data_IF_787698661116
#
_entry.id   IF_787698661116
#
_cell.length_a   1.000
_cell.length_b   1.000
_cell.length_c   1.000
_cell.angle_alpha   90.00
_cell.angle_beta   90.00
_cell.angle_gamma   90.00
#
_symmetry.space_group_name_H-M   'P 1'
#
loop_
_entity.id
_entity.type
_entity.pdbx_description
1 polymer ?
#
# COMPACT_ATOMS: atom_id res chain seq x y z
N UNK A 1 4.42 0.80 -25.97
CA UNK A 1 3.81 -0.07 -26.38
C UNK A 1 4.89 -1.67 -26.39
N UNK A 2 6.22 -1.38 -26.43
CA UNK A 2 7.41 -2.25 -26.15
C UNK A 2 7.61 -2.77 -24.50
N UNK A 3 6.86 -2.39 -23.94
CA UNK A 3 7.56 -3.00 -22.56
C UNK A 3 6.80 -3.90 -22.12
N UNK A 4 6.01 -4.59 -22.77
CA UNK A 4 5.22 -6.17 -22.83
C UNK A 4 5.46 -6.88 -23.64
N UNK A 5 6.16 -7.76 -23.24
CA UNK A 5 6.53 -8.76 -23.48
C UNK A 5 5.77 -9.83 -23.98
N UNK A 6 5.65 -10.88 -25.03
CA UNK A 6 4.37 -11.01 -25.86
C UNK A 6 3.77 -12.24 -25.10
N UNK A 7 4.16 -12.54 -23.62
CA UNK A 7 3.85 -13.22 -22.59
C UNK A 7 2.59 -12.56 -22.13
N UNK A 8 2.18 -10.91 -21.90
CA UNK A 8 0.62 -9.89 -21.47
C UNK A 8 -0.01 -9.99 -22.31
N UNK A 9 -1.24 -10.60 -21.93
CA UNK A 9 -2.29 -10.55 -22.39
C UNK A 9 -2.83 -9.08 -21.52
N UNK A 10 -3.59 -8.49 -21.93
CA UNK A 10 -4.23 -6.58 -21.44
C UNK A 10 -5.53 -6.60 -21.45
N UNK A 11 -6.51 -7.04 -20.77
CA UNK A 11 -7.38 -7.40 -20.83
C UNK A 11 -8.23 -5.28 -20.34
N UNK A 12 -9.09 -4.81 -20.62
CA UNK A 12 -9.63 -3.54 -19.89
C UNK A 12 -11.29 -4.23 -19.58
N UNK A 13 -11.44 -4.52 -18.42
CA UNK A 13 -12.77 -4.71 -17.82
C UNK A 13 -12.96 -4.44 -16.69
N UNK A 14 -14.36 -3.85 -16.25
CA UNK A 14 -15.05 -3.66 -14.65
C UNK A 14 -14.83 -5.04 -14.14
N UNK A 15 -14.31 -4.66 -12.65
CA UNK A 15 -13.99 -6.21 -11.96
C UNK A 15 -15.47 -6.34 -11.51
N UNK A 16 -16.98 -5.53 -11.73
CA UNK A 16 -18.37 -5.58 -11.24
C UNK A 16 -19.01 -6.15 -12.34
N UNK A 17 -18.47 -6.14 -13.58
CA UNK A 17 -19.03 -7.25 -14.57
C UNK A 17 -18.34 -8.55 -14.61
N UNK A 18 -19.20 -9.52 -13.97
CA UNK A 18 -19.43 -10.65 -13.50
C UNK A 18 -19.30 -11.68 -14.83
N UNK A 19 -19.66 -11.37 -16.07
CA UNK A 19 -19.70 -12.07 -16.95
C UNK A 19 -18.00 -11.82 -18.10
N UNK A 20 -17.88 -10.45 -18.02
CA UNK A 20 -16.80 -10.02 -18.30
C UNK A 20 -15.42 -10.59 -17.98
N UNK A 21 -15.10 -10.99 -16.79
CA UNK A 21 -14.06 -11.49 -16.35
C UNK A 21 -14.09 -12.93 -15.75
N UNK A 22 -15.34 -13.67 -16.11
CA UNK A 22 -15.72 -15.22 -15.27
C UNK A 22 -14.58 -15.78 -16.67
N UNK A 23 -14.81 -15.48 -17.76
CA UNK A 23 -13.39 -16.44 -18.56
C UNK A 23 -12.22 -16.15 -18.16
N UNK A 24 -11.52 -15.48 -17.95
CA UNK A 24 -10.37 -15.08 -17.70
C UNK A 24 -10.04 -15.80 -15.56
N UNK A 25 -10.99 -15.46 -15.06
CA UNK A 25 -10.64 -16.17 -13.93
C UNK A 25 -10.80 -17.93 -13.93
N UNK A 26 -11.54 -18.36 -14.61
CA UNK A 26 -11.87 -19.56 -14.96
C UNK A 26 -10.38 -20.64 -15.23
N UNK A 27 -9.72 -19.39 -16.56
CA UNK A 27 -8.71 -20.12 -16.94
C UNK A 27 -7.28 -19.62 -16.46
N UNK A 28 -7.72 -19.01 -15.03
CA UNK A 28 -5.93 -18.85 -14.03
C UNK A 28 -5.85 -19.18 -13.43
N UNK A 29 -4.88 -20.10 -12.86
CA UNK A 29 -4.17 -20.96 -11.65
C UNK A 29 -4.01 -19.75 -10.64
N UNK A 30 -3.76 -18.80 -10.79
CA UNK A 30 -3.44 -17.60 -9.65
C UNK A 30 -4.20 -16.39 -10.13
N UNK A 31 -4.52 -16.15 -9.08
CA UNK A 31 -5.77 -14.53 -9.07
C UNK A 31 -4.54 -14.06 -7.75
N UNK A 32 -4.73 -12.74 -8.84
CA UNK A 32 -3.98 -11.62 -7.81
C UNK A 32 -4.88 -10.27 -7.81
N UNK A 33 -5.75 -9.95 -6.78
CA UNK A 33 -6.79 -8.93 -6.57
C UNK A 33 -6.00 -7.24 -5.96
N UNK A 34 -5.60 -6.52 -7.17
CA UNK A 34 -5.22 -5.53 -6.67
C UNK A 34 -6.38 -3.90 -6.87
N UNK A 35 -6.93 -4.85 -7.71
CA UNK A 35 -8.23 -3.21 -8.05
C UNK A 35 -9.31 -2.97 -7.03
N UNK A 36 -8.49 -1.64 -7.01
CA UNK A 36 -10.00 -1.26 -5.39
C UNK A 36 -9.84 0.55 -5.73
N UNK A 37 -10.77 1.56 -5.53
CA UNK A 37 -10.05 2.78 -4.99
C UNK A 37 -9.17 2.49 -3.57
N UNK A 38 -8.80 3.11 -3.88
CA UNK A 38 -7.10 3.62 -2.91
C UNK A 38 -6.99 4.74 -2.17
N UNK A 39 -7.00 4.39 -0.44
CA UNK A 39 -6.68 5.78 0.10
C UNK A 39 -7.71 6.41 0.57
N UNK A 40 -7.99 6.63 2.00
CA UNK A 40 -8.89 7.60 2.56
C UNK A 40 -9.59 8.75 1.86
N UNK A 41 -8.44 9.48 1.16
CA UNK A 41 -9.23 11.10 0.86
C UNK A 41 -10.01 10.66 -0.39
N UNK A 42 -9.50 9.47 -1.19
CA UNK A 42 -10.20 9.13 -2.65
C UNK A 42 -11.96 8.13 -2.03
N UNK A 43 -11.70 7.28 -1.46
CA UNK A 43 -12.56 6.59 -0.95
C UNK A 43 -14.02 7.73 0.10
N UNK A 44 -13.53 8.57 0.71
CA UNK A 44 -14.34 9.71 1.25
C UNK A 44 -15.11 10.90 0.09
N UNK A 45 -14.28 10.87 -0.55
CA UNK A 45 -14.49 12.07 -2.31
C UNK A 45 -15.49 11.10 -2.79
N UNK A 46 -15.64 9.81 -3.05
CA UNK A 46 -16.22 8.89 -3.94
C UNK A 46 -16.94 7.34 -2.84
N UNK A 47 -17.74 7.65 -2.13
CA UNK A 47 -18.16 6.48 -1.36
C UNK A 47 -18.81 5.53 -2.07
N UNK A 48 -19.91 6.13 -2.73
CA UNK A 48 -20.70 5.00 -3.34
C UNK A 48 -19.64 3.76 -4.67
N UNK A 49 -18.81 4.76 -5.59
CA UNK A 49 -17.84 3.93 -6.51
C UNK A 49 -17.06 3.20 -5.93
N UNK A 50 -16.35 3.44 -4.55
CA UNK A 50 -15.57 2.90 -3.94
C UNK A 50 -16.19 1.85 -2.98
N UNK A 51 -17.29 1.59 -2.89
CA UNK A 51 -18.07 0.89 -2.08
C UNK A 51 -18.55 -0.01 -3.38
N UNK A 52 -19.15 -0.29 -4.33
CA UNK A 52 -19.11 -0.84 -5.30
C UNK A 52 -17.57 -2.08 -6.28
N UNK A 53 -16.61 -0.39 -5.93
CA UNK A 53 -15.93 -1.47 -6.49
C UNK A 53 -15.14 -2.11 -5.92
N UNK A 54 -14.55 -1.63 -4.14
CA UNK A 54 -14.19 -2.24 -3.49
C UNK A 54 -14.79 -3.82 -2.57
N UNK A 55 -15.98 -3.45 -2.55
CA UNK A 55 -16.93 -4.81 -1.81
C UNK A 55 -17.70 -5.29 -3.21
N UNK A 56 -18.26 -5.04 -3.58
CA UNK A 56 -19.41 -5.47 -4.91
C UNK A 56 -18.40 -6.01 -5.92
N UNK A 57 -17.25 -5.44 -6.23
CA UNK A 57 -16.50 -5.93 -7.25
C UNK A 57 -15.39 -7.05 -6.59
N UNK A 58 -15.22 -6.64 -5.28
CA UNK A 58 -14.47 -8.08 -4.82
C UNK A 58 -15.23 -9.31 -4.29
N UNK A 59 -16.39 -9.06 -3.99
CA UNK A 59 -17.39 -10.24 -3.57
C UNK A 59 -17.81 -11.23 -5.53
N UNK A 60 -17.67 -10.04 -6.22
CA UNK A 60 -17.58 -10.60 -8.03
C UNK A 60 -16.78 -11.60 -8.61
N UNK A 61 -15.58 -11.07 -7.89
CA UNK A 61 -14.21 -12.03 -8.47
C UNK A 61 -14.14 -12.88 -7.42
N UNK A 62 -14.93 -13.18 -5.92
CA UNK A 62 -14.67 -14.16 -4.88
C UNK A 62 -15.59 -15.13 -5.66
N UNK A 63 -16.64 -15.26 -6.44
CA UNK A 63 -17.81 -15.69 -6.63
C UNK A 63 -17.38 -16.62 -7.59
N UNK A 64 -16.64 -15.90 -8.35
CA UNK A 64 -15.90 -16.69 -9.23
C UNK A 64 -14.56 -17.48 -9.12
N UNK A 65 -13.86 -17.31 -8.66
CA UNK A 65 -12.56 -17.59 -8.11
C UNK A 65 -13.21 -19.73 -7.26
N UNK A 66 -11.99 -20.27 -7.68
CA UNK A 66 -12.08 -21.92 -7.05
C UNK A 66 -11.42 -22.12 -5.65
N UNK A 67 -11.94 -22.85 -5.16
CA UNK A 67 -10.71 -23.28 -4.23
C UNK A 67 -9.58 -23.70 -4.43
N UNK A 68 -9.70 -24.37 -5.32
CA UNK A 68 -8.23 -25.23 -6.42
C UNK A 68 -7.13 -24.13 -6.70
N UNK A 69 -7.54 -22.27 -6.77
CA UNK A 69 -7.11 -21.50 -7.60
C UNK A 69 -6.36 -20.77 -6.38
N UNK A 70 -5.08 -20.24 -6.00
CA UNK A 70 -4.25 -19.35 -5.89
C UNK A 70 -4.75 -17.81 -5.49
N UNK A 71 -4.84 -17.73 -4.37
CA UNK A 71 -6.16 -16.04 -4.63
C UNK A 71 -5.21 -15.20 -3.46
N UNK A 72 -4.63 -14.25 -3.89
CA UNK A 72 -4.00 -13.23 -3.22
C UNK A 72 -4.69 -12.08 -3.24
N UNK A 73 -4.87 -11.59 -1.66
CA UNK A 73 -5.83 -10.29 -1.83
C UNK A 73 -5.26 -9.32 -1.60
N UNK A 74 -5.25 -7.50 -2.32
CA UNK A 74 -4.28 -6.89 -1.37
C UNK A 74 -5.69 -5.79 -0.33
N UNK A 75 -4.86 -6.19 0.92
CA UNK A 75 -5.12 -5.47 2.03
C UNK A 75 -4.54 -4.50 2.25
N UNK A 76 -4.32 -4.18 3.57
CA UNK A 76 -3.45 -2.61 4.40
C UNK A 76 -3.34 -2.74 5.86
N UNK A 77 -2.06 -2.47 6.17
CA UNK A 77 -2.21 -1.88 7.79
C UNK A 77 -3.11 -0.91 8.52
N UNK A 78 -3.66 -0.38 7.69
CA UNK A 78 -5.10 0.74 8.05
C UNK A 78 -6.12 -0.51 8.36
N UNK A 79 -5.94 -1.23 8.70
CA UNK A 79 -7.07 -2.02 9.02
C UNK A 79 -7.56 -2.39 10.67
N UNK A 80 -6.08 -2.06 10.98
CA UNK A 80 -5.60 -2.20 12.45
C UNK A 80 -6.40 -1.04 13.01
N UNK A 81 -6.23 0.88 12.58
CA UNK A 81 -6.76 1.41 13.16
C UNK A 81 -5.97 1.88 14.42
N UNK A 82 -6.76 2.19 15.59
CA UNK A 82 -5.94 2.38 16.45
C UNK A 82 -5.41 1.86 17.48
N UNK A 83 -4.09 1.24 17.74
CA UNK A 83 -4.23 0.50 18.63
C UNK A 83 -2.86 0.68 19.25
N UNK A 84 -2.98 0.49 20.59
CA UNK A 84 -1.43 0.58 21.93
C UNK A 84 -0.41 -0.41 21.37
N UNK A 85 0.23 -0.34 21.36
CA UNK A 85 1.25 -1.38 21.00
C UNK A 85 1.84 -2.07 19.68
N UNK A 86 2.15 -3.69 19.89
CA UNK A 86 2.52 -3.92 18.54
C UNK A 86 1.24 -4.71 17.55
N UNK A 87 0.63 -4.56 16.55
CA UNK A 87 -0.15 -4.71 15.88
C UNK A 87 0.18 -6.20 15.00
N UNK A 88 -0.30 -7.35 15.27
CA UNK A 88 0.14 -8.88 14.76
C UNK A 88 -1.34 -9.37 14.32
N UNK A 89 -1.25 -9.92 13.09
CA UNK A 89 -2.10 -10.80 12.55
C UNK A 89 -3.15 -11.51 13.30
N UNK A 90 -2.73 -11.85 14.21
CA UNK A 90 -3.49 -12.96 15.25
C UNK A 90 -4.25 -12.61 16.52
N UNK A 91 -3.46 -11.32 16.80
CA UNK A 91 -4.03 -11.02 18.47
C UNK A 91 -4.53 -9.94 18.66
N UNK A 92 -4.77 -8.93 17.16
CA UNK A 92 -4.69 -7.76 17.38
C UNK A 92 -6.13 -7.75 16.63
N UNK A 93 -7.32 -7.41 17.27
CA UNK A 93 -8.42 -7.05 16.54
C UNK A 93 -8.68 -5.28 16.11
N UNK A 94 -9.09 -5.69 14.82
CA UNK A 94 -9.37 -4.71 13.58
C UNK A 94 -10.11 -3.66 14.40
N UNK A 95 -9.95 -2.38 13.90
CA UNK A 95 -11.10 -1.54 14.15
C UNK A 95 -10.66 0.05 13.32
N UNK A 96 -10.73 -0.04 12.08
CA UNK A 96 -10.32 0.80 10.87
C UNK A 96 -10.88 1.73 11.29
N UNK A 97 -10.50 3.23 11.08
CA UNK A 97 -10.47 4.80 11.32
C UNK A 97 -11.51 5.20 9.82
N UNK A 98 -10.93 4.87 8.73
CA UNK A 98 -11.42 5.24 8.18
C UNK A 98 -12.27 4.30 6.69
N UNK A 99 -12.90 4.85 6.35
CA UNK A 99 -13.75 3.75 5.18
C UNK A 99 -12.89 3.30 3.81
N UNK A 100 -11.46 3.72 3.61
CA UNK A 100 -10.66 2.84 3.35
C UNK A 100 -10.26 1.35 3.89
N UNK A 101 -10.24 1.85 5.02
CA UNK A 101 -9.36 0.79 6.27
C UNK A 101 -10.60 -0.14 6.33
N UNK A 102 -11.74 0.38 6.49
CA UNK A 102 -13.19 -0.77 6.84
C UNK A 102 -13.53 -1.62 5.48
N UNK A 103 -13.39 -1.13 4.22
CA UNK A 103 -13.84 -1.68 2.45
C UNK A 103 -12.49 -2.88 2.73
N UNK A 104 -11.54 -2.44 3.21
CA UNK A 104 -10.43 -3.59 2.91
C UNK A 104 -10.24 -4.72 3.90
N UNK A 105 -10.96 -4.18 5.12
CA UNK A 105 -11.03 -5.44 6.25
C UNK A 105 -12.46 -6.14 6.30
N UNK A 106 -13.29 -5.95 5.52
CA UNK A 106 -14.64 -6.29 5.01
C UNK A 106 -14.36 -7.24 3.74
N UNK A 107 -13.69 -6.62 2.67
CA UNK A 107 -12.74 -7.70 1.76
C UNK A 107 -11.93 -9.13 2.35
N UNK A 108 -11.15 -8.91 3.27
CA UNK A 108 -10.48 -9.95 4.10
C UNK A 108 -11.57 -10.63 4.28
N UNK A 109 -12.97 -10.46 4.96
CA UNK A 109 -13.67 -11.71 4.95
C UNK A 109 -14.49 -12.21 4.28
N UNK A 110 -14.46 -11.04 3.37
CA UNK A 110 -14.97 -12.01 1.66
C UNK A 110 -14.06 -12.82 1.29
N UNK A 111 -12.84 -12.38 1.27
CA UNK A 111 -11.97 -13.09 0.49
C UNK A 111 -11.34 -14.65 1.14
N UNK A 112 -11.69 -14.76 2.25
CA UNK A 112 -12.09 -15.92 3.76
C UNK A 112 -12.34 -16.90 3.04
N UNK A 113 -13.28 -16.94 2.52
CA UNK A 113 -14.08 -18.16 1.96
C UNK A 113 -13.43 -18.97 0.96
N UNK A 114 -12.68 -18.50 0.13
CA UNK A 114 -12.12 -19.10 -0.90
C UNK A 114 -10.15 -19.27 -0.62
N UNK A 115 -10.02 -19.46 1.01
CA UNK A 115 -8.78 -19.60 1.13
C UNK A 115 -7.73 -18.56 0.48
N UNK A 116 -8.16 -17.25 0.82
CA UNK A 116 -7.51 -16.18 0.18
C UNK A 116 -6.56 -15.83 0.67
N UNK A 117 -4.88 -15.76 0.43
CA UNK A 117 -3.47 -15.19 1.38
C UNK A 117 -3.85 -13.46 0.81
N UNK A 118 -4.61 -12.96 2.70
CA UNK A 118 -4.65 -11.53 2.48
C UNK A 118 -3.62 -10.54 3.14
N UNK A 119 -2.95 -9.78 2.38
CA UNK A 119 -1.43 -9.36 2.56
C UNK A 119 -2.06 -7.69 2.90
N UNK A 120 -1.66 -7.54 4.38
CA UNK A 120 -1.40 -6.64 4.34
C UNK A 120 -0.33 -5.61 4.67
N UNK A 121 -0.69 -4.72 3.41
CA UNK A 121 0.86 -3.45 2.88
C UNK A 121 0.66 -2.61 3.96
N UNK A 122 2.06 -2.39 4.23
CA UNK A 122 2.90 -1.24 4.79
C UNK A 122 2.47 -0.22 3.77
N UNK A 123 2.72 1.14 4.47
CA UNK A 123 2.70 2.67 3.48
C UNK A 123 3.80 1.97 2.04
N UNK A 124 3.37 1.92 1.32
CA UNK A 124 3.67 1.25 -0.08
C UNK A 124 4.30 3.26 -0.48
N UNK A 125 5.38 3.42 -1.25
CA UNK A 125 6.43 4.30 -2.01
C UNK A 125 6.84 3.70 -3.11
N UNK A 126 7.73 5.42 -3.12
CA UNK A 126 8.75 4.53 -4.81
C UNK A 126 7.87 5.41 -6.03
N UNK A 127 9.16 5.10 -7.26
CA UNK A 127 8.73 5.42 -8.76
C UNK A 127 8.09 4.34 -8.77
N UNK A 128 6.74 4.07 -10.34
CA UNK A 128 6.00 3.10 -10.92
C UNK A 128 5.04 3.79 -12.02
N UNK A 129 5.02 3.24 -12.92
CA UNK A 129 4.28 3.56 -14.46
C UNK A 129 2.84 4.52 -13.55
N UNK A 130 2.79 4.12 -12.63
CA UNK A 130 1.77 4.91 -11.65
C UNK A 130 1.80 5.42 -10.82
N UNK A 131 2.33 6.43 -10.44
CA UNK A 131 3.38 7.03 -9.38
C UNK A 131 2.26 7.93 -8.42
N UNK A 132 1.86 7.74 -7.61
CA UNK A 132 1.31 8.26 -6.57
C UNK A 132 1.38 9.32 -6.04
N UNK A 133 1.24 10.68 -6.78
CA UNK A 133 1.58 11.62 -6.44
C UNK A 133 0.85 12.24 -4.76
N UNK A 134 0.34 11.59 -4.23
CA UNK A 134 -0.66 12.09 -2.99
C UNK A 134 -0.11 10.95 -1.95
N UNK A 135 0.66 10.23 -2.04
CA UNK A 135 1.12 9.31 -0.91
C UNK A 135 2.34 10.00 -0.21
N UNK A 136 2.52 10.20 1.21
CA UNK A 136 3.16 10.73 1.78
C UNK A 136 4.42 11.51 1.70
N UNK A 137 5.24 10.34 1.12
CA UNK A 137 6.81 10.84 0.87
C UNK A 137 6.35 11.58 -0.09
N UNK A 138 6.17 10.76 -1.71
CA UNK A 138 5.77 11.32 -2.63
C UNK A 138 5.39 13.16 -2.32
N UNK A 139 4.18 13.48 -1.48
CA UNK A 139 3.98 14.31 -1.39
C UNK A 139 4.29 15.49 -0.35
N UNK A 140 5.50 14.75 0.15
CA UNK A 140 6.22 15.76 1.02
C UNK A 140 7.79 16.13 0.42
N UNK A 141 8.05 15.37 -0.46
CA UNK A 141 9.05 15.51 -1.45
C UNK A 141 8.36 16.65 -2.53
N UNK A 142 7.22 16.65 -3.17
CA UNK A 142 6.75 17.67 -4.10
C UNK A 142 6.77 19.25 -3.06
N UNK A 143 6.27 19.27 -1.76
CA UNK A 143 6.02 20.49 -0.64
C UNK A 143 7.83 20.94 -0.90
N UNK A 144 8.70 20.18 -0.16
CA UNK A 144 9.91 20.61 -0.47
C UNK A 144 10.65 21.43 -1.43
N UNK A 145 9.64 20.46 -2.89
CA UNK A 145 10.30 21.11 -3.95
C UNK A 145 9.81 22.71 -4.21
N UNK A 146 8.58 22.66 -4.09
CA UNK A 146 7.75 23.49 -4.81
C UNK A 146 7.60 24.78 -3.87
N UNK A 147 6.76 23.88 -2.66
CA UNK A 147 6.22 25.70 -1.36
C UNK A 147 7.38 26.03 -0.12
N UNK A 148 8.79 25.14 -0.26
CA UNK A 148 9.58 25.05 0.38
C UNK A 148 9.42 25.09 1.79
N UNK A 149 8.10 24.34 2.07
CA UNK A 149 7.64 24.57 3.00
C UNK A 149 7.05 23.38 3.11
N UNK A 150 6.74 22.78 4.43
CA UNK A 150 6.04 21.88 4.84
C UNK A 150 5.32 21.73 6.74
N UNK A 151 4.24 21.53 6.42
CA UNK A 151 3.39 21.78 7.93
C UNK A 151 3.21 20.22 8.16
N UNK A 152 4.07 19.66 9.74
CA UNK A 152 3.98 18.60 10.07
C UNK A 152 2.24 18.36 11.04
N UNK A 153 1.33 17.84 10.77
CA UNK A 153 0.81 17.28 11.94
C UNK A 153 0.84 15.77 12.77
N UNK A 154 1.24 16.12 14.19
CA UNK A 154 1.53 14.80 14.67
C UNK A 154 2.65 14.15 13.98
N UNK A 155 3.99 14.90 14.34
CA UNK A 155 5.21 14.96 13.72
C UNK A 155 6.35 13.49 13.89
N UNK A 156 5.79 13.15 14.99
CA UNK A 156 6.10 11.80 16.09
C UNK A 156 5.29 10.61 15.82
N UNK A 157 3.96 10.79 15.40
CA UNK A 157 3.64 9.09 14.95
C UNK A 157 4.58 8.83 13.60
N UNK A 158 4.64 7.77 14.20
CA UNK A 158 5.64 6.74 13.34
C UNK A 158 4.58 5.70 12.35
N UNK A 159 5.19 5.39 10.90
CA UNK A 159 4.56 4.56 10.01
C UNK A 159 5.96 3.47 9.21
N UNK A 160 4.85 2.26 9.18
CA UNK A 160 6.21 1.64 8.42
C UNK A 160 6.22 2.03 7.37
N UNK A 161 6.74 2.25 5.97
CA UNK A 161 6.88 1.76 4.89
C UNK A 161 7.69 0.75 3.81
N UNK A 162 6.96 0.58 2.74
CA UNK A 162 7.86 -0.70 1.79
C UNK A 162 7.50 0.31 0.50
N UNK A 163 8.80 -0.32 -0.54
CA UNK A 163 8.96 0.08 -1.87
C UNK A 163 7.95 -0.37 -2.94
N UNK A 164 7.72 -0.06 -3.83
CA UNK A 164 6.85 -0.25 -4.99
C UNK A 164 7.12 -1.58 -5.11
N UNK A 165 8.29 -2.22 -5.41
CA UNK A 165 9.64 -3.46 -5.86
C UNK A 165 9.13 -4.47 -4.82
N UNK A 166 9.45 -4.03 -3.69
CA UNK A 166 9.50 -5.07 -2.50
C UNK A 166 7.95 -5.26 -2.24
N UNK A 167 6.90 -4.40 -2.40
CA UNK A 167 5.11 -4.76 -2.69
C UNK A 167 5.30 -5.45 -3.82
N UNK A 168 6.03 -5.63 -4.79
CA UNK A 168 5.55 -6.88 -5.75
C UNK A 168 6.30 -8.05 -5.89
N UNK A 169 7.56 -7.88 -5.11
CA UNK A 169 8.40 -8.96 -4.78
C UNK A 169 7.52 -10.02 -3.82
N UNK A 170 6.97 -8.96 -2.82
CA UNK A 170 5.83 -9.70 -1.46
C UNK A 170 4.61 -11.04 -2.68
N UNK A 171 4.20 -10.08 -2.97
CA UNK A 171 3.09 -10.61 -4.32
C UNK A 171 3.69 -12.01 -4.85
N UNK A 172 5.10 -12.02 -5.75
CA UNK A 172 5.55 -12.96 -6.08
C UNK A 172 5.99 -14.22 -4.99
N UNK A 173 6.75 -13.65 -4.03
CA UNK A 173 6.83 -14.40 -3.48
C UNK A 173 5.92 -15.48 -2.84
N UNK A 174 4.69 -14.84 -2.31
CA UNK A 174 3.45 -15.48 -2.16
C UNK A 174 2.94 -16.26 -3.65
N UNK A 175 2.92 -15.94 -4.61
CA UNK A 175 2.61 -16.84 -5.76
C UNK A 175 3.60 -18.11 -5.55
N UNK A 176 4.58 -18.32 -5.57
CA UNK A 176 5.93 -18.99 -5.39
C UNK A 176 6.19 -19.81 -4.62
N UNK A 177 5.74 -19.91 -3.46
CA UNK A 177 5.65 -20.78 -2.34
C UNK A 177 4.83 -21.47 -2.13
N UNK A 178 5.07 -23.16 -1.92
CA UNK A 178 4.01 -23.94 -2.28
C UNK A 178 3.88 -23.83 -0.63
N UNK A 179 2.72 -24.44 -0.03
CA UNK A 179 2.41 -25.31 1.28
C UNK A 179 2.55 -24.04 2.33
N UNK A 180 1.81 -23.13 2.22
CA UNK A 180 1.64 -22.17 2.57
C UNK A 180 0.35 -22.20 3.30
N UNK A 181 -0.32 -21.88 4.38
CA UNK A 181 -1.68 -21.67 4.80
C UNK A 181 -2.04 -20.81 4.58
N UNK A 182 -3.58 -20.43 3.84
CA UNK A 182 -4.17 -19.11 3.33
C UNK A 182 -4.47 -18.53 4.45
N UNK A 183 -3.98 -17.39 4.69
CA UNK A 183 -4.08 -16.67 5.92
C UNK A 183 -3.33 -15.24 5.99
N UNK A 184 -3.53 -14.69 6.65
CA UNK A 184 -3.26 -12.67 6.83
C UNK A 184 -1.75 -12.67 7.15
N UNK A 185 -1.19 -11.59 6.43
CA UNK A 185 -0.02 -11.29 6.51
C UNK A 185 0.44 -10.09 6.40
N UNK A 186 0.94 -9.30 7.46
CA UNK A 186 1.74 -7.95 7.32
C UNK A 186 2.06 -7.85 6.60
N UNK A 187 2.52 -6.74 5.34
CA UNK A 187 4.03 -7.10 4.58
C UNK A 187 4.51 -5.68 4.64
N UNK A 188 6.11 -5.77 4.81
CA UNK A 188 6.84 -4.68 5.60
C UNK A 188 8.13 -5.29 6.30
N UNK A 189 8.96 -4.67 6.61
CA UNK A 189 9.88 -4.44 7.19
C UNK A 189 10.04 -3.54 8.57
N UNK A 190 10.16 -3.73 10.08
CA UNK A 190 10.56 -3.21 10.94
C UNK A 190 11.41 -2.41 10.72
N UNK A 191 12.27 -2.48 10.15
CA UNK A 191 13.57 -1.49 9.90
C UNK A 191 13.46 0.01 9.10
N UNK A 192 12.21 -0.30 8.00
CA UNK A 192 11.43 0.88 7.55
C UNK A 192 10.41 1.61 8.21
N UNK A 193 10.52 1.63 9.41
CA UNK A 193 9.78 2.47 10.48
C UNK A 193 9.81 3.59 10.68
N UNK A 194 9.28 4.85 10.30
CA UNK A 194 9.99 6.04 10.38
C UNK A 194 8.61 7.11 10.84
N UNK A 195 9.06 8.08 11.80
CA UNK A 195 8.62 9.24 12.07
C UNK A 195 8.06 9.93 11.10
N UNK A 196 7.04 10.79 10.83
CA UNK A 196 6.55 12.25 9.89
C UNK A 196 8.16 13.09 9.99
N UNK A 197 8.44 13.70 11.01
CA UNK A 197 9.52 14.11 11.45
C UNK A 197 10.92 13.42 10.70
N UNK A 198 11.40 12.35 10.62
CA UNK A 198 12.48 11.43 10.76
C UNK A 198 12.32 11.73 8.91
N UNK A 199 11.33 11.50 7.78
CA UNK A 199 11.18 11.23 6.48
C UNK A 199 11.34 12.65 6.39
N UNK A 200 10.76 14.13 6.76
CA UNK A 200 11.30 15.44 6.22
C UNK A 200 12.49 15.67 6.64
N UNK A 201 13.37 14.92 7.73
CA UNK A 201 14.93 15.66 8.32
C UNK A 201 15.02 14.80 6.76
N UNK A 202 15.16 13.41 6.77
CA UNK A 202 15.48 13.27 5.41
C UNK A 202 15.77 13.76 4.39
N UNK A 203 14.61 14.27 3.88
CA UNK A 203 14.64 15.10 3.05
C UNK A 203 15.29 16.32 2.28
N UNK A 204 15.43 17.33 3.83
CA UNK A 204 16.15 18.38 3.56
C UNK A 204 17.79 18.08 4.04
N UNK A 205 18.20 16.88 3.93
CA UNK A 205 19.62 16.53 3.36
C UNK A 205 19.75 16.81 1.94
N UNK A 206 18.33 16.84 0.85
CA UNK A 206 18.70 16.84 -0.78
C UNK A 206 18.04 18.43 -0.90
N UNK A 207 17.58 19.36 0.17
CA UNK A 207 16.62 20.64 -0.32
C UNK A 207 16.16 21.10 0.36
N UNK A 208 16.64 22.45 0.90
CA UNK A 208 16.10 23.33 1.97
C UNK A 208 14.64 23.93 2.24
N UNK A 209 14.29 23.33 3.20
CA UNK A 209 12.88 24.20 3.10
C UNK A 209 12.56 23.93 4.94
N UNK A 210 10.89 24.83 5.64
CA UNK A 210 11.07 24.95 6.65
C UNK A 210 9.58 24.24 7.11
N UNK A 211 10.13 23.31 7.84
CA UNK A 211 9.30 22.57 8.84
C UNK A 211 8.42 23.32 9.90
N UNK A 212 7.79 23.39 9.88
CA UNK A 212 6.57 23.85 10.70
C UNK A 212 5.68 22.56 11.84
N UNK A 213 5.90 22.28 12.69
CA UNK A 213 4.99 21.54 13.34
C UNK A 213 3.38 22.22 14.04
N UNK A 214 2.38 21.71 13.51
CA UNK A 214 1.39 21.93 14.04
C UNK A 214 0.36 21.51 15.25
N UNK A 215 0.24 21.91 16.35
CA UNK A 215 -0.36 21.18 17.55
C UNK A 215 -1.39 21.31 17.42
N UNK A 216 -2.70 22.03 16.75
CA UNK A 216 -3.79 22.34 17.45
C UNK A 216 -4.53 21.36 16.70
N UNK A 217 -4.02 21.15 15.30
CA UNK A 217 -5.03 19.80 14.75
C UNK A 217 -4.37 18.71 14.09
N UNK A 218 -5.13 17.40 14.46
CA UNK A 218 -4.83 16.03 13.98
C UNK A 218 -4.70 15.83 12.89
N UNK A 219 -4.18 14.56 12.32
CA UNK A 219 -3.79 14.18 11.71
C UNK A 219 -5.32 12.84 11.24
N UNK A 220 -5.77 13.56 10.25
CA UNK A 220 -6.91 12.75 9.81
C UNK A 220 -6.86 11.01 10.06
N UNK A 221 -6.04 10.34 9.58
CA UNK A 221 -5.11 8.99 9.66
C UNK A 221 -4.08 8.79 11.14
N UNK A 222 -5.11 8.74 12.11
CA UNK A 222 -3.93 8.67 13.45
C UNK A 222 -3.35 7.23 13.92
N UNK A 223 -2.68 7.04 12.40
CA UNK A 223 -1.74 5.82 12.81
C UNK A 223 -0.46 5.99 13.86
N UNK A 224 -0.37 5.52 14.54
CA UNK A 224 0.64 5.55 15.51
C UNK A 224 0.72 4.40 16.57
N UNK A 225 0.93 3.18 15.93
CA UNK A 225 1.27 1.48 16.26
C UNK A 225 2.25 0.92 15.43
N UNK A 226 3.22 0.08 16.24
CA UNK A 226 4.24 -1.07 15.50
C UNK A 226 3.52 -2.34 14.87
N UNK A 227 4.08 -2.56 14.06
CA UNK A 227 3.24 -3.81 13.37
C UNK A 227 4.37 -4.96 13.03
N UNK A 228 4.36 -5.87 13.86
CA UNK A 228 4.75 -7.59 13.36
C UNK A 228 5.34 -7.61 11.75
N UNK A 229 6.29 -8.10 11.73
CA UNK A 229 6.27 -8.70 10.28
C UNK A 229 6.92 -10.27 10.34
N UNK A 230 7.14 -10.66 11.40
CA UNK A 230 7.43 -12.05 11.94
C UNK A 230 6.84 -12.65 11.37
N UNK A 231 5.56 -12.87 10.72
CA UNK A 231 4.92 -14.18 9.63
C UNK A 231 5.91 -14.29 8.75
N UNK A 232 5.97 -12.81 8.13
CA UNK A 232 6.40 -12.93 6.63
C UNK A 232 7.62 -13.54 6.40
N UNK A 233 8.43 -12.38 7.45
CA UNK A 233 10.19 -12.66 7.73
C UNK A 233 10.07 -14.28 7.98
N UNK A 234 9.24 -15.02 8.75
CA UNK A 234 9.50 -16.34 8.99
C UNK A 234 8.91 -17.54 7.65
N UNK A 235 8.15 -16.66 6.70
CA UNK A 235 8.53 -17.12 4.86
C UNK A 235 10.01 -17.49 4.37
N UNK A 236 10.99 -16.49 4.64
CA UNK A 236 12.31 -16.22 4.25
C UNK A 236 12.00 -14.77 3.22
N UNK A 237 10.94 -14.22 3.44
CA UNK A 237 10.47 -12.81 2.73
C UNK A 237 11.26 -12.11 3.23
N UNK A 238 12.36 -10.92 2.51
CA UNK A 238 12.73 -9.85 3.04
C UNK A 238 13.33 -8.63 1.76
N UNK A 239 12.77 -7.10 2.83
CA UNK A 239 12.33 -6.00 1.91
C UNK A 239 13.68 -5.77 1.65
N UNK A 240 14.42 -5.49 0.23
CA UNK A 240 15.48 -4.96 -0.59
C UNK A 240 16.36 -3.60 -0.45
N UNK A 241 14.74 -2.52 -0.66
CA UNK A 241 15.03 -1.49 -0.76
C UNK A 241 15.16 -0.66 0.53
N UNK A 242 15.96 0.63 0.49
CA UNK A 242 16.34 1.28 1.47
C UNK A 242 16.13 2.68 1.51
N UNK A 243 15.65 3.48 1.99
CA UNK A 243 14.58 4.83 2.11
C UNK A 243 15.50 5.59 1.57
N UNK A 244 17.04 5.61 2.45
CA UNK A 244 17.36 6.72 1.90
C UNK A 244 17.41 7.04 0.71
N UNK A 245 18.36 5.52 0.21
CA UNK A 245 18.57 5.95 -1.64
C UNK A 245 17.53 6.00 -2.35
N UNK A 246 16.20 5.81 -2.39
CA UNK A 246 15.39 5.68 -2.99
C UNK A 246 14.36 7.26 -2.97
N UNK A 247 14.72 7.66 -1.65
CA UNK A 247 14.54 9.49 -1.52
C UNK A 247 14.81 10.15 -2.46
N UNK A 248 16.56 10.16 -3.00
CA UNK A 248 17.41 10.85 -3.80
C UNK A 248 16.75 10.76 -5.45
N UNK A 249 16.34 9.40 -5.55
CA UNK A 249 15.73 9.39 -6.86
C UNK A 249 13.95 9.57 -7.22
N UNK A 250 13.45 9.61 -5.97
CA UNK A 250 11.77 10.23 -6.11
C UNK A 250 12.65 11.86 -6.36
N UNK A 251 13.62 12.38 -5.09
CA UNK A 251 13.34 13.53 -5.30
C UNK A 251 14.19 14.25 -7.22
N UNK A 252 15.14 13.18 -7.35
CA UNK A 252 15.61 13.44 -9.07
C UNK A 252 14.23 13.55 -10.21
N UNK A 253 13.33 12.45 -10.02
CA UNK A 253 12.37 12.27 -10.46
C UNK A 253 11.42 13.97 -10.64
N UNK A 254 11.18 13.63 -9.44
CA UNK A 254 10.50 15.25 -9.47
C UNK A 254 10.91 16.96 -9.86
N UNK A 255 12.31 16.71 -9.41
CA UNK A 255 13.18 17.77 -9.63
C UNK A 255 13.28 18.37 -11.13
N UNK A 256 13.34 17.14 -12.11
CA UNK A 256 13.49 16.62 -13.01
C UNK A 256 12.18 17.09 -13.72
N UNK A 257 10.66 17.23 -13.22
CA UNK A 257 9.29 16.81 -13.94
C UNK A 257 8.76 18.51 -13.58
N UNK A 258 9.22 19.18 -12.28
CA UNK A 258 9.07 20.59 -11.54
C UNK A 258 9.68 21.79 -12.47
N UNK A 259 10.83 21.45 -13.24
CA UNK A 259 12.30 22.08 -13.69
C UNK A 259 13.25 22.83 -12.19
N UNK A 260 12.91 21.92 -11.18
CA UNK A 260 13.55 22.66 -10.20
C UNK A 260 15.02 22.07 -9.17
N UNK A 261 15.72 22.73 -8.91
CA UNK A 261 17.12 22.02 -8.75
C UNK A 261 16.83 21.81 -7.31
N UNK A 262 17.45 20.69 -7.03
CA UNK A 262 17.48 19.73 -5.46
C UNK A 262 19.51 20.11 -5.47
N UNK A 263 19.46 19.54 -4.18
CA UNK A 263 21.09 19.75 -3.87
C UNK A 263 21.31 17.83 -3.97
N UNK A 264 22.39 18.03 -5.16
CA UNK A 264 23.19 16.65 -5.74
C UNK A 264 24.21 16.46 -4.15
N UNK A 265 23.52 15.17 -2.98
CA UNK A 265 24.73 14.99 -1.96
C UNK A 265 26.09 14.15 -2.32
#
# INVERSE_FOLDING_TARGET
SSLFNNKINVLIKDIRDKPAIASVIAESDVIVHLASLVGAPLVDRKPIEAYETNIEGTKCITDLVSRSQRFIFASTGSSYGKVNGICTEKSTKISPLSSYGRHKAEGEAIVSDKNAISLRFATVYGLSYRTRDDLYIHSMIQKALIDRSVVLYEGHASRTFMHVNDAARAVKHFIDIADLPYDIFNVGDPTLSFTKLEICNLISQYTPFTISENSYAADIDQRDYIVSYDRIIGTGFKCEKVLTSEVEVIMAYYSARFNCGYLNG
#
